data_IF_470876411034
#
_entry.id   IF_470876411034
#
_cell.length_a   1.000
_cell.length_b   1.000
_cell.length_c   1.000
_cell.angle_alpha   90.00
_cell.angle_beta   90.00
_cell.angle_gamma   90.00
#
_symmetry.space_group_name_H-M   'P 1'
#
loop_
_entity.id
_entity.type
_entity.pdbx_description
1 polymer ?
#
# COMPACT_ATOMS: atom_id res chain seq x y z
N UNK A 1 6.89 -2.52 -16.50
CA UNK A 1 6.68 -1.96 -14.75
C UNK A 1 4.98 -1.15 -14.83
N UNK A 2 4.32 -1.81 -13.84
CA UNK A 2 2.90 -0.83 -13.68
C UNK A 2 3.33 0.05 -12.83
N UNK A 3 2.97 1.14 -13.24
CA UNK A 3 2.88 2.34 -12.18
C UNK A 3 1.95 2.84 -11.11
N UNK A 4 2.23 3.00 -9.90
CA UNK A 4 1.38 3.53 -8.97
C UNK A 4 0.80 4.46 -9.16
N UNK A 5 -0.33 4.59 -9.32
CA UNK A 5 -1.46 5.60 -9.22
C UNK A 5 -2.45 6.08 -8.34
N UNK A 6 -3.12 7.22 -8.04
CA UNK A 6 -4.22 7.08 -7.19
C UNK A 6 -5.66 7.83 -7.87
N UNK A 7 -6.55 7.09 -7.64
CA UNK A 7 -8.09 7.39 -8.77
C UNK A 7 -8.93 8.29 -7.36
N UNK A 8 -9.59 9.10 -6.89
CA UNK A 8 -10.40 9.76 -6.65
C UNK A 8 -12.28 9.76 -6.74
N UNK A 9 -13.09 8.95 -6.01
CA UNK A 9 -13.91 9.18 -7.31
C UNK A 9 -15.20 10.08 -5.87
N UNK A 10 -16.14 11.12 -7.04
CA UNK A 10 -17.27 11.58 -6.08
C UNK A 10 -17.92 10.46 -5.85
N UNK A 11 -18.26 9.73 -5.56
CA UNK A 11 -18.92 8.26 -5.43
C UNK A 11 -18.91 6.84 -5.27
N UNK A 12 -18.54 6.13 -4.22
CA UNK A 12 -18.76 4.60 -4.33
C UNK A 12 -19.55 4.09 -5.37
N UNK A 13 -19.62 3.27 -5.46
CA UNK A 13 -20.23 2.16 -6.49
C UNK A 13 -19.45 0.86 -6.55
N UNK A 14 -20.09 0.13 -5.74
CA UNK A 14 -19.74 -1.75 -5.54
C UNK A 14 -19.18 -2.51 -6.69
N UNK A 15 -19.37 -1.95 -8.05
CA UNK A 15 -19.19 -2.38 -9.50
C UNK A 15 -17.41 -1.51 -9.79
N UNK A 16 -17.45 -0.71 -9.50
CA UNK A 16 -16.95 0.23 -10.56
C UNK A 16 -15.40 0.67 -9.71
N UNK A 17 -15.93 1.37 -8.57
CA UNK A 17 -15.50 2.13 -7.59
C UNK A 17 -15.70 1.93 -6.33
N UNK A 18 -15.30 1.00 -5.48
CA UNK A 18 -15.72 0.56 -3.94
C UNK A 18 -15.60 1.53 -3.31
N UNK A 19 -14.40 2.07 -3.05
CA UNK A 19 -13.85 3.38 -2.23
C UNK A 19 -13.48 4.05 -2.93
N UNK A 20 -13.80 5.61 -2.49
CA UNK A 20 -13.66 6.94 -2.76
C UNK A 20 -12.33 7.06 -3.18
N UNK A 21 -11.83 6.45 -2.47
CA UNK A 21 -9.67 7.12 -2.50
C UNK A 21 -9.28 5.01 -3.01
N UNK A 22 -8.69 4.93 -4.10
CA UNK A 22 -7.89 3.57 -4.46
C UNK A 22 -6.24 3.94 -4.99
N UNK A 23 -5.40 3.23 -4.19
CA UNK A 23 -4.18 3.28 -4.99
C UNK A 23 -3.91 2.21 -5.60
N UNK A 24 -3.74 2.09 -6.99
CA UNK A 24 -3.15 1.24 -7.92
C UNK A 24 -1.67 0.72 -8.17
N UNK A 25 -1.58 -0.70 -8.18
CA UNK A 25 -0.63 -1.17 -8.62
C UNK A 25 -1.11 -1.66 -10.09
N UNK A 26 -0.33 -0.49 -10.87
CA UNK A 26 -1.20 -0.81 -12.40
C UNK A 26 -2.19 -1.29 -12.54
N UNK A 27 -3.06 -1.90 -13.48
CA UNK A 27 -4.83 -2.14 -13.73
C UNK A 27 -5.96 -2.46 -12.82
N UNK A 28 -5.55 -3.83 -12.70
CA UNK A 28 -6.19 -5.20 -11.95
C UNK A 28 -6.05 -5.17 -10.70
N UNK A 29 -5.27 -4.18 -10.38
CA UNK A 29 -4.49 -4.53 -8.62
C UNK A 29 -4.37 -3.32 -7.93
N UNK A 30 -5.33 -3.21 -7.37
CA UNK A 30 -4.10 -2.14 -6.01
C UNK A 30 -3.71 -2.42 -4.59
N UNK A 31 -2.76 -1.48 -4.02
CA UNK A 31 -2.25 -1.58 -2.74
C UNK A 31 -3.25 -1.65 -1.82
N UNK A 32 -4.48 -0.80 -1.92
CA UNK A 32 -5.01 -0.51 -0.92
C UNK A 32 -6.09 0.62 -1.47
N UNK A 33 -7.62 0.32 -0.49
CA UNK A 33 -8.78 1.49 -0.92
C UNK A 33 -9.30 1.70 0.82
N UNK A 34 -9.59 2.80 0.91
CA UNK A 34 -10.36 2.70 1.22
C UNK A 34 -11.25 4.78 1.07
N UNK A 35 -12.31 5.07 2.00
CA UNK A 35 -13.21 6.04 1.95
C UNK A 35 -12.59 7.18 3.28
N UNK A 36 -11.57 6.63 3.60
CA UNK A 36 -10.94 7.81 4.30
C UNK A 36 -10.11 8.80 3.71
N UNK A 37 -9.67 10.01 3.37
CA UNK A 37 -9.07 10.59 3.04
C UNK A 37 -7.53 10.63 4.00
N UNK A 38 -7.85 10.40 5.43
CA UNK A 38 -6.89 10.75 6.12
C UNK A 38 -5.63 9.60 6.31
N UNK A 39 -6.50 8.55 5.63
CA UNK A 39 -5.77 7.20 5.52
C UNK A 39 -5.09 7.07 4.24
N UNK A 40 -5.46 7.64 3.11
CA UNK A 40 -4.59 8.06 2.33
C UNK A 40 -3.08 8.89 2.67
N UNK A 41 -3.70 10.04 2.68
CA UNK A 41 -2.49 11.39 3.44
C UNK A 41 -1.79 10.43 3.85
N UNK A 42 -1.89 10.29 4.86
CA UNK A 42 -0.54 9.27 5.97
C UNK A 42 0.09 8.32 4.96
N UNK A 43 -0.35 7.71 4.30
CA UNK A 43 0.35 6.52 3.55
C UNK A 43 1.12 6.85 2.77
N UNK A 44 0.74 8.04 2.05
CA UNK A 44 1.04 8.47 1.27
C UNK A 44 2.46 9.38 1.48
N UNK A 45 2.09 10.09 2.53
CA UNK A 45 3.33 10.60 3.50
C UNK A 45 4.16 9.76 4.10
N UNK A 46 4.16 8.69 4.88
CA UNK A 46 4.59 7.11 5.10
C UNK A 46 5.66 6.86 3.76
N UNK A 47 5.14 6.66 2.44
CA UNK A 47 5.75 6.52 1.91
C UNK A 47 6.69 7.22 0.83
N UNK A 48 6.66 8.59 1.68
CA UNK A 48 7.28 10.18 0.71
C UNK A 48 6.71 10.34 -0.68
N UNK A 49 5.60 9.96 -1.21
CA UNK A 49 5.12 9.83 -2.32
C UNK A 49 3.98 11.07 -2.70
N UNK A 50 4.40 11.92 -3.74
CA UNK A 50 3.89 13.16 -4.30
C UNK A 50 2.90 12.45 -4.80
N UNK A 51 1.88 13.63 -4.85
CA UNK A 51 0.63 13.23 -6.34
C UNK A 51 0.51 14.42 -7.21
N UNK A 52 0.38 14.49 -8.12
CA UNK A 52 0.41 15.02 -9.42
C UNK A 52 -1.20 14.72 -9.95
N UNK A 53 -1.75 15.55 -10.28
CA UNK A 53 -3.08 15.59 -11.40
C UNK A 53 -2.43 14.99 -12.56
N UNK A 54 -3.39 14.05 -13.12
CA UNK A 54 -2.71 13.59 -14.45
C UNK A 54 -4.38 13.83 -14.95
N UNK A 55 -5.79 13.67 -14.92
CA UNK A 55 -6.94 13.44 -15.50
C UNK A 55 -7.66 13.69 -14.80
N UNK A 56 -9.16 14.03 -15.31
CA UNK A 56 -10.44 13.75 -14.80
C UNK A 56 -11.31 13.41 -15.72
N UNK A 57 -11.38 12.14 -14.87
CA UNK A 57 -12.90 11.64 -15.75
C UNK A 57 -14.25 11.87 -15.75
N UNK A 58 -15.08 12.17 -16.60
CA UNK A 58 -16.59 12.13 -16.34
C UNK A 58 -17.26 11.60 -15.53
N UNK A 59 -17.01 10.11 -15.85
CA UNK A 59 -16.97 8.84 -15.27
C UNK A 59 -18.28 8.66 -14.93
N UNK A 60 -19.07 8.25 -14.52
CA UNK A 60 -20.86 7.16 -14.91
C UNK A 60 -21.63 8.16 -13.56
N UNK A 61 -23.03 8.04 -13.62
CA UNK A 61 -23.84 8.48 -13.05
C UNK A 61 -23.98 8.02 -11.37
N UNK A 62 -23.03 6.90 -11.19
CA UNK A 62 -23.09 5.89 -10.32
C UNK A 62 -21.77 6.67 -9.63
N UNK A 63 -20.61 6.43 -10.51
CA UNK A 63 -19.39 7.14 -9.69
C UNK A 63 -19.28 8.33 -9.58
N UNK A 64 -20.10 9.13 -10.09
CA UNK A 64 -19.61 10.80 -10.46
C UNK A 64 -18.04 10.72 -11.19
N UNK A 65 -17.65 12.01 -11.06
CA UNK A 65 -16.15 12.07 -11.94
C UNK A 65 -15.39 11.15 -11.03
N UNK A 66 -14.34 10.75 -11.96
CA UNK A 66 -13.17 10.11 -10.74
C UNK A 66 -11.68 11.17 -11.79
N UNK A 67 -11.12 11.62 -10.49
CA UNK A 67 -9.30 12.54 -10.50
C UNK A 67 -8.58 11.51 -10.41
N UNK A 68 -7.64 11.30 -11.64
CA UNK A 68 -6.53 10.19 -11.37
C UNK A 68 -5.84 11.20 -11.32
N UNK A 69 -4.45 10.73 -10.31
CA UNK A 69 -3.45 11.44 -9.76
C UNK A 69 -2.21 10.33 -9.74
N UNK A 70 -1.08 10.66 -10.91
CA UNK A 70 0.21 10.14 -10.96
C UNK A 70 0.87 10.45 -9.64
N UNK A 71 1.70 9.12 -8.92
CA UNK A 71 2.32 9.29 -7.48
C UNK A 71 3.75 9.22 -7.51
N UNK A 72 4.81 10.04 -7.57
CA UNK A 72 5.63 10.18 -7.58
C UNK A 72 7.05 8.77 -7.70
N UNK A 73 6.58 7.93 -6.81
CA UNK A 73 7.19 6.73 -6.52
C UNK A 73 6.58 5.37 -6.67
N UNK A 74 6.70 4.62 -6.76
CA UNK A 74 6.22 3.33 -7.21
C UNK A 74 6.82 2.65 -6.62
N UNK A 75 5.03 1.98 -6.12
CA UNK A 75 4.86 1.22 -5.11
C UNK A 75 5.40 -0.53 -5.04
N UNK A 76 6.17 -1.24 -5.06
CA UNK A 76 6.69 -2.43 -5.56
C UNK A 76 5.79 -3.33 -4.37
N UNK A 77 5.19 -4.22 -4.65
CA UNK A 77 4.43 -4.95 -3.41
C UNK A 77 4.50 -6.77 -3.79
N UNK A 78 6.04 -7.05 -4.05
CA UNK A 78 5.76 -8.70 -4.92
C UNK A 78 5.74 -9.22 -3.60
N UNK A 79 5.29 -10.56 -3.79
CA UNK A 79 4.92 -11.73 -3.01
C UNK A 79 5.88 -12.93 -2.81
N UNK A 80 7.81 -12.74 -3.02
CA UNK A 80 8.24 -13.15 -3.50
C UNK A 80 9.24 -14.22 -2.32
N UNK A 81 8.00 -14.85 -1.31
CA UNK A 81 8.23 -15.72 -0.15
C UNK A 81 8.83 -15.52 1.40
N UNK A 82 9.56 -13.90 0.81
CA UNK A 82 9.11 -13.30 1.93
C UNK A 82 10.37 -13.41 2.80
N UNK A 83 10.82 -12.50 4.01
CA UNK A 83 12.01 -12.78 4.41
C UNK A 83 11.54 -13.69 5.74
N UNK A 84 13.23 -14.63 6.20
CA UNK A 84 12.85 -15.81 7.17
C UNK A 84 13.33 -15.00 8.07
N UNK A 85 14.34 -13.96 8.46
CA UNK A 85 14.93 -13.46 9.83
C UNK A 85 15.33 -12.13 8.95
N UNK A 86 16.11 -11.44 10.05
CA UNK A 86 15.95 -9.65 10.01
C UNK A 86 17.67 -9.66 8.96
N UNK A 87 18.22 -10.54 9.45
CA UNK A 87 19.57 -10.79 8.27
C UNK A 87 19.42 -10.96 6.42
N UNK A 88 18.53 -11.98 6.58
CA UNK A 88 18.00 -11.90 5.04
C UNK A 88 16.55 -10.77 4.98
N UNK A 89 16.31 -9.64 5.54
CA UNK A 89 15.83 -8.70 5.37
C UNK A 89 16.78 -7.64 5.26
N UNK A 90 18.12 -7.56 5.96
CA UNK A 90 19.37 -6.89 5.23
C UNK A 90 19.39 -6.77 3.87
N UNK A 91 19.71 -8.53 3.80
CA UNK A 91 20.33 -8.94 2.43
C UNK A 91 19.10 -8.12 1.15
N UNK A 92 18.30 -8.34 1.27
CA UNK A 92 16.95 -8.16 0.44
C UNK A 92 16.88 -6.70 0.21
N UNK A 93 17.10 -5.91 1.42
CA UNK A 93 17.22 -3.99 1.73
C UNK A 93 18.46 -3.77 0.63
N UNK A 94 19.28 -4.58 1.01
CA UNK A 94 20.64 -4.48 -0.02
C UNK A 94 21.18 -3.14 0.24
N UNK A 95 21.11 -2.58 1.21
CA UNK A 95 21.67 -1.24 2.31
C UNK A 95 20.53 0.40 1.54
N UNK A 96 19.77 -0.13 1.12
CA UNK A 96 18.11 0.66 0.98
C UNK A 96 17.70 1.42 2.39
N UNK A 97 17.44 2.09 2.74
CA UNK A 97 16.67 2.89 4.00
C UNK A 97 15.26 1.83 4.36
N UNK A 98 15.41 2.01 5.47
CA UNK A 98 14.21 0.97 5.80
C UNK A 98 13.27 1.09 6.76
N UNK A 99 12.02 1.46 6.73
CA UNK A 99 11.02 1.61 7.13
C UNK A 99 9.94 0.84 8.15
N UNK A 100 9.89 0.41 9.57
CA UNK A 100 9.35 -0.49 9.75
C UNK A 100 7.36 0.02 9.77
N UNK A 101 6.41 -0.89 9.28
CA UNK A 101 5.07 -0.54 9.80
C UNK A 101 4.25 -1.42 9.70
N UNK A 102 3.24 -1.65 10.58
CA UNK A 102 1.80 -2.54 10.36
C UNK A 102 1.00 -2.86 9.14
N UNK A 103 1.57 -4.10 8.89
CA UNK A 103 0.82 -4.10 7.53
C UNK A 103 0.05 -5.88 6.88
N UNK A 104 -0.22 -6.50 5.95
CA UNK A 104 -1.08 -7.67 5.84
C UNK A 104 0.50 -8.17 5.31
N UNK A 105 0.62 -9.32 6.06
CA UNK A 105 1.29 -10.74 5.27
C UNK A 105 0.38 -11.99 5.48
N UNK A 106 0.31 -12.40 4.14
CA UNK A 106 -0.54 -13.67 4.35
C UNK A 106 -1.82 -13.78 4.98
N UNK A 107 -2.60 -12.57 4.78
CA UNK A 107 -4.20 -12.22 5.57
C UNK A 107 -4.09 -11.89 6.66
N UNK A 108 -3.10 -11.62 7.18
CA UNK A 108 -2.74 -10.85 8.93
C UNK A 108 -1.74 -10.02 9.12
N UNK A 109 -2.04 -8.89 10.14
CA UNK A 109 -1.07 -7.53 10.38
C UNK A 109 0.00 -7.87 10.83
N UNK A 110 1.20 -7.89 10.28
CA UNK A 110 2.20 -8.21 11.19
C UNK A 110 3.08 -6.87 11.03
N UNK A 111 4.51 -6.75 11.53
CA UNK A 111 5.70 -6.06 10.69
C UNK A 111 5.82 -6.44 10.34
N UNK A 112 6.08 -5.40 8.80
CA UNK A 112 6.52 -5.18 7.68
C UNK A 112 7.62 -4.01 6.80
N UNK A 113 8.31 -4.13 6.05
CA UNK A 113 9.34 -3.08 5.78
C UNK A 113 8.77 -1.87 4.51
N UNK A 114 9.26 -1.25 4.77
CA UNK A 114 8.87 -0.74 3.12
C UNK A 114 10.62 -0.22 3.06
N UNK A 115 11.28 -0.54 1.92
CA UNK A 115 12.97 -0.43 1.89
C UNK A 115 12.88 0.53 0.46
N UNK A 116 13.21 1.97 1.04
CA UNK A 116 13.11 2.96 -0.36
C UNK A 116 14.60 2.83 -0.84
N UNK A 117 14.38 3.08 -2.31
CA UNK A 117 15.35 3.59 -3.66
C UNK A 117 14.58 4.78 -4.06
N UNK A 118 15.82 5.53 -3.03
CA UNK A 118 15.73 7.24 -4.08
C UNK A 118 15.69 7.55 -5.33
N UNK A 119 17.15 6.41 -5.97
CA UNK A 119 17.59 6.80 -7.33
C UNK A 119 17.02 6.38 -8.09
N UNK A 120 15.87 5.04 -7.99
CA UNK A 120 14.77 5.30 -8.79
C UNK A 120 13.53 5.16 -8.72
N UNK A 121 13.02 5.99 -7.65
CA UNK A 121 11.48 6.38 -6.60
C UNK A 121 10.40 5.04 -6.69
N UNK A 122 11.13 4.13 -6.54
CA UNK A 122 10.75 3.40 -5.84
C UNK A 122 10.50 2.90 -4.75
N UNK A 123 9.42 2.12 -3.81
CA UNK A 123 9.72 1.54 -2.36
C UNK A 123 9.41 0.21 -2.71
N UNK A 124 9.80 -0.96 -2.08
CA UNK A 124 9.48 -2.29 -2.24
C UNK A 124 8.91 -2.29 -0.46
N UNK A 125 7.90 -2.96 -0.52
CA UNK A 125 7.04 -3.75 0.34
C UNK A 125 7.88 -5.25 1.03
N UNK A 126 8.83 -4.93 1.78
CA UNK A 126 9.34 -6.44 2.27
C UNK A 126 8.43 -6.94 3.33
N UNK A 127 7.86 -8.25 3.24
CA UNK A 127 7.28 -8.81 3.81
C UNK A 127 7.76 -10.15 4.74
N UNK A 128 7.62 -10.50 5.96
CA UNK A 128 8.05 -11.80 6.69
C UNK A 128 7.75 -12.79 5.96
N UNK A 129 8.11 -13.62 6.05
CA UNK A 129 7.23 -15.44 5.54
C UNK A 129 6.67 -16.13 6.70
N UNK A 130 5.54 -16.29 5.88
CA UNK A 130 4.21 -17.05 7.02
C UNK A 130 5.10 -18.13 8.16
N UNK A 131 5.59 -18.49 7.82
CA UNK A 131 6.19 -19.77 8.50
C UNK A 131 7.57 -19.34 9.32
N UNK A 132 8.02 -17.72 9.28
CA UNK A 132 8.97 -17.74 9.81
C UNK A 132 8.27 -17.16 11.23
N UNK A 133 8.54 -18.19 12.30
CA UNK A 133 7.53 -17.62 13.98
C UNK A 133 8.73 -16.49 14.32
N UNK A 134 9.56 -16.18 13.88
CA UNK A 134 10.72 -15.09 14.87
C UNK A 134 10.58 -13.84 14.25
N UNK A 135 9.95 -13.78 13.18
CA UNK A 135 9.55 -12.47 12.25
C UNK A 135 7.87 -12.25 12.15
N UNK A 136 7.68 -13.34 11.71
CA UNK A 136 6.30 -13.42 11.48
C UNK A 136 5.20 -13.02 13.11
N UNK A 137 5.07 -11.85 13.64
CA UNK A 137 4.53 -11.60 14.30
C UNK A 137 3.15 -11.19 14.62
N UNK A 138 1.71 -12.03 14.34
CA UNK A 138 1.04 -11.16 14.18
C UNK A 138 0.34 -10.61 15.10
N UNK A 139 -0.74 -9.37 15.06
CA UNK A 139 -1.63 -8.84 16.09
C UNK A 139 -2.58 -10.02 16.47
N UNK A 140 -2.87 -9.86 17.37
CA UNK A 140 -3.94 -10.28 18.34
C UNK A 140 -5.23 -10.37 17.74
N UNK A 141 -6.11 -10.93 17.51
CA UNK A 141 -8.05 -10.54 16.93
C UNK A 141 -7.80 -9.63 17.17
N UNK A 142 -8.26 -8.92 18.44
CA UNK A 142 -8.90 -7.52 18.94
C UNK A 142 -8.06 -6.41 18.64
N UNK A 143 -6.80 -6.52 18.42
CA UNK A 143 -5.60 -5.54 18.01
C UNK A 143 -5.91 -5.48 16.31
N UNK A 144 -5.94 -6.56 15.89
CA UNK A 144 -6.14 -6.91 14.43
C UNK A 144 -7.49 -6.07 14.20
N UNK A 145 -8.55 -6.38 14.74
CA UNK A 145 -9.69 -5.26 14.10
C UNK A 145 -9.69 -3.95 15.02
N UNK A 146 -9.15 -3.36 15.61
CA UNK A 146 -9.09 -2.30 15.67
C UNK A 146 -7.97 -1.29 14.95
N UNK A 147 -6.80 -2.22 14.46
CA UNK A 147 -5.60 -1.52 13.70
C UNK A 147 -6.70 -1.04 12.27
N UNK A 148 -7.04 -1.94 11.76
CA UNK A 148 -8.49 -2.01 10.53
C UNK A 148 -9.24 -0.81 10.95
N UNK A 149 -10.00 -0.56 11.86
CA UNK A 149 -10.57 0.33 12.10
C UNK A 149 -9.82 2.00 11.99
N UNK A 150 -8.49 2.27 12.40
CA UNK A 150 -8.53 3.17 12.53
C UNK A 150 -7.28 3.68 12.01
N UNK A 151 -6.46 3.16 10.82
CA UNK A 151 -4.94 3.30 10.68
C UNK A 151 -5.35 2.64 8.65
N UNK A 152 -4.48 3.21 7.95
CA UNK A 152 -4.19 2.68 7.01
C UNK A 152 -3.51 1.00 6.41
N UNK A 153 -3.85 0.07 5.86
CA UNK A 153 -3.32 -0.57 5.33
C UNK A 153 -3.07 -1.07 4.17
N UNK A 154 -1.96 -2.07 3.56
CA UNK A 154 -1.22 -2.41 2.59
C UNK A 154 -0.73 -3.91 2.69
#
# INVERSE_FOLDING_TARGET
MTRTYLSVSEKTDDRRHRSLYILHNGWEWFHTDTNQKEHIDELLKFFECEIELDKVSKGSPETGKITFYNVSKDIISRCSGGFWNMEQLQEMANGRRLKSFIGYSNGSLTTCYAAFDDNNNTVEILRPNPNAKEVYCTLPIDAHIAYIKNHWTI
#
